data_IF_855568078415
#
_entry.id   IF_855568078415
#
_cell.length_a   1.000
_cell.length_b   1.000
_cell.length_c   1.000
_cell.angle_alpha   90.00
_cell.angle_beta   90.00
_cell.angle_gamma   90.00
#
_symmetry.space_group_name_H-M   'P 1'
#
loop_
_entity.id
_entity.type
_entity.pdbx_description
1 polymer ?
#
# COMPACT_ATOMS: atom_id res chain seq x y z
N UNK A 1 -18.41 9.61 -14.35
CA UNK A 1 -19.35 8.28 -13.45
C UNK A 1 -20.09 8.54 -12.09
N UNK A 2 -21.28 7.88 -12.26
CA UNK A 2 -21.39 8.23 -10.39
C UNK A 2 -21.21 7.93 -9.27
N UNK A 3 -21.37 8.37 -8.18
CA UNK A 3 -20.52 8.29 -6.86
C UNK A 3 -20.92 6.41 -6.55
N UNK A 4 -22.55 5.84 -7.09
CA UNK A 4 -23.02 4.60 -6.78
C UNK A 4 -21.95 3.44 -7.70
N UNK A 5 -21.87 3.81 -8.53
CA UNK A 5 -20.83 3.33 -9.41
C UNK A 5 -18.93 3.51 -9.15
N UNK A 6 -18.66 4.44 -8.88
CA UNK A 6 -17.59 4.81 -7.87
C UNK A 6 -17.23 3.89 -6.73
N UNK A 7 -18.20 3.39 -5.76
CA UNK A 7 -18.44 2.82 -4.74
C UNK A 7 -18.65 1.41 -4.68
N UNK A 8 -19.68 0.80 -5.79
CA UNK A 8 -19.60 -0.49 -6.32
C UNK A 8 -17.88 -1.03 -7.20
N UNK A 9 -17.32 -0.30 -7.51
CA UNK A 9 -15.54 -0.74 -7.78
C UNK A 9 -14.77 -0.67 -6.91
N UNK A 10 -15.00 0.52 -5.72
CA UNK A 10 -13.96 0.05 -4.50
C UNK A 10 -14.75 -1.26 -3.80
N UNK A 11 -15.88 -1.92 -3.56
CA UNK A 11 -16.11 -2.60 -2.76
C UNK A 11 -16.01 -4.06 -4.09
N UNK A 12 -16.17 -4.14 -4.70
CA UNK A 12 -16.11 -5.04 -5.85
C UNK A 12 -14.94 -5.98 -5.38
N UNK A 13 -15.29 -7.58 -5.23
CA UNK A 13 -13.96 -8.14 -5.44
C UNK A 13 -13.58 -8.62 -3.54
N UNK A 14 -14.02 -7.30 -2.71
CA UNK A 14 -12.81 -6.77 -1.68
C UNK A 14 -13.85 -8.52 -0.50
N UNK A 15 -12.89 -8.68 0.55
CA UNK A 15 -13.44 -9.62 1.57
C UNK A 15 -13.82 -8.93 2.94
N UNK A 16 -13.49 -7.93 2.95
CA UNK A 16 -14.22 -7.03 3.84
C UNK A 16 -13.83 -5.32 3.66
N UNK A 17 -14.98 -4.25 4.07
CA UNK A 17 -14.78 -2.65 4.07
C UNK A 17 -15.04 -2.53 5.47
N UNK A 18 -14.02 -1.97 6.29
CA UNK A 18 -14.36 -1.15 7.54
C UNK A 18 -14.66 0.39 7.00
N UNK A 19 -15.78 0.78 7.76
CA UNK A 19 -16.46 1.68 7.30
C UNK A 19 -16.93 2.01 6.03
N UNK A 20 -18.23 1.32 5.51
CA UNK A 20 -18.68 1.20 4.39
C UNK A 20 -19.33 2.04 4.32
N UNK A 21 -20.22 2.28 5.46
CA UNK A 21 -21.04 3.62 5.17
C UNK A 21 -20.03 5.51 4.86
N UNK A 22 -18.73 4.78 5.21
CA UNK A 22 -18.18 6.63 5.42
C UNK A 22 -17.64 6.35 3.51
N UNK A 23 -17.63 5.73 2.59
CA UNK A 23 -16.95 5.59 1.33
C UNK A 23 -17.85 6.82 0.83
N UNK A 24 -19.18 7.11 0.72
CA UNK A 24 -20.08 8.13 -0.54
C UNK A 24 -19.46 9.02 0.10
N UNK A 25 -19.70 9.33 1.61
CA UNK A 25 -19.06 10.50 2.20
C UNK A 25 -17.55 11.40 1.33
N UNK A 26 -16.89 10.17 1.56
CA UNK A 26 -15.26 10.58 1.30
C UNK A 26 -15.54 11.01 -0.37
N UNK A 27 -15.91 10.29 -1.21
CA UNK A 27 -16.48 10.13 -2.30
C UNK A 27 -16.68 11.71 -3.16
N UNK A 28 -17.45 12.02 -2.08
CA UNK A 28 -18.74 13.54 -2.33
C UNK A 28 -17.43 14.48 -1.85
N UNK A 29 -17.08 14.60 -0.42
CA UNK A 29 -16.33 15.63 -0.18
C UNK A 29 -14.52 16.06 -0.61
N UNK A 30 -14.22 14.72 -1.09
CA UNK A 30 -12.61 14.44 -1.32
C UNK A 30 -12.51 13.93 -3.44
N UNK A 31 -12.22 15.15 -3.81
CA UNK A 31 -12.51 15.46 -5.41
C UNK A 31 -11.39 14.73 -5.64
N UNK A 32 -10.08 14.08 -5.43
CA UNK A 32 -9.38 12.71 -5.33
C UNK A 32 -8.91 12.14 -4.14
N UNK A 33 -9.46 10.99 -3.30
CA UNK A 33 -9.26 10.66 -2.17
C UNK A 33 -7.92 9.73 -2.66
N UNK A 34 -7.13 9.47 -1.65
CA UNK A 34 -5.32 8.65 -1.59
C UNK A 34 -5.78 6.83 -0.77
N UNK A 35 -5.31 6.36 -1.82
CA UNK A 35 -5.21 5.14 -1.59
C UNK A 35 -3.82 4.53 -1.41
N UNK A 36 -3.50 4.05 -0.64
CA UNK A 36 -2.31 3.03 -0.17
C UNK A 36 -2.58 1.62 -0.19
N UNK A 37 -1.61 0.61 -0.86
CA UNK A 37 -1.13 -0.56 -0.32
C UNK A 37 0.22 -0.82 -0.12
N UNK A 38 1.02 -1.84 0.68
CA UNK A 38 2.03 -1.96 1.35
C UNK A 38 2.36 -2.90 1.07
N UNK A 39 3.67 -3.32 0.25
CA UNK A 39 4.39 -4.56 0.34
C UNK A 39 5.79 -4.73 0.81
N UNK A 40 5.96 -6.16 1.49
CA UNK A 40 7.28 -6.22 2.46
C UNK A 40 8.26 -6.99 0.64
N UNK A 41 9.49 -6.64 0.41
CA UNK A 41 10.28 -7.41 -0.34
C UNK A 41 10.61 -8.59 0.17
N UNK A 42 10.12 -9.34 0.23
CA UNK A 42 10.68 -10.60 0.79
C UNK A 42 10.08 -12.12 -0.31
N UNK A 43 10.34 -11.56 -1.23
CA UNK A 43 10.58 -12.71 -2.54
C UNK A 43 10.77 -12.27 -4.07
N UNK A 44 9.72 -13.51 -4.58
CA UNK A 44 9.34 -13.16 -5.91
C UNK A 44 7.83 -12.60 -5.48
N UNK A 45 7.49 -11.79 -6.85
CA UNK A 45 6.31 -11.78 -6.72
C UNK A 45 5.02 -12.80 -6.90
N UNK A 46 4.23 -13.35 -6.62
CA UNK A 46 3.25 -14.63 -6.85
C UNK A 46 1.89 -13.80 -7.69
N UNK A 47 1.05 -14.43 -7.66
CA UNK A 47 -0.27 -14.04 -8.05
C UNK A 47 -0.94 -13.38 -6.85
N UNK A 48 -1.49 -13.57 -5.61
CA UNK A 48 -2.15 -13.02 -4.63
C UNK A 48 -1.44 -11.69 -4.42
N UNK A 49 0.32 -11.52 -4.77
CA UNK A 49 0.60 -10.20 -4.82
C UNK A 49 0.87 -8.92 -6.06
N UNK A 50 0.72 -9.87 -7.09
CA UNK A 50 0.92 -9.41 -9.01
C UNK A 50 -0.28 -8.72 -9.04
N UNK A 51 -1.04 -10.40 -9.37
CA UNK A 51 -2.68 -10.04 -10.27
C UNK A 51 -3.50 -9.28 -9.02
N UNK A 52 -3.99 -9.77 -7.96
CA UNK A 52 -4.87 -9.92 -7.28
C UNK A 52 -5.00 -8.78 -6.23
N UNK A 53 -3.95 -7.89 -5.78
CA UNK A 53 -3.53 -6.51 -5.52
C UNK A 53 -3.52 -5.31 -6.80
N UNK A 54 -2.90 -6.09 -8.15
CA UNK A 54 -3.20 -4.59 -9.01
C UNK A 54 -4.60 -4.73 -9.54
N UNK A 55 -5.47 -6.04 -9.39
CA UNK A 55 -6.35 -5.52 -9.87
C UNK A 55 -6.91 -4.89 -9.25
N UNK A 56 -7.16 -5.13 -7.48
CA UNK A 56 -7.88 -3.60 -6.75
C UNK A 56 -7.30 -2.58 -6.97
N UNK A 57 -6.15 -2.14 -7.23
CA UNK A 57 -5.50 -0.82 -7.48
C UNK A 57 -6.09 -0.14 -8.83
N UNK A 58 -5.96 -1.25 -9.76
CA UNK A 58 -6.90 -0.75 -10.80
C UNK A 58 -8.25 -0.12 -10.58
N UNK A 59 -9.52 -1.18 -10.05
CA UNK A 59 -10.52 -0.34 -9.52
C UNK A 59 -10.63 0.79 -8.41
N UNK A 60 -9.48 1.06 -7.73
CA UNK A 60 -9.41 2.07 -7.24
C UNK A 60 -9.03 3.29 -7.93
N UNK A 61 -7.91 3.38 -9.04
CA UNK A 61 -7.97 4.33 -10.06
C UNK A 61 -9.02 4.22 -10.90
N UNK A 62 -9.66 3.26 -11.35
CA UNK A 62 -10.63 3.72 -12.29
C UNK A 62 -12.20 4.34 -11.33
N UNK A 63 -12.32 3.75 -10.13
CA UNK A 63 -13.23 4.76 -9.11
C UNK A 63 -12.88 6.35 -8.97
N UNK A 64 -11.63 6.79 -9.45
CA UNK A 64 -11.02 8.04 -9.03
C UNK A 64 -10.45 8.49 -8.02
N UNK A 65 -9.89 6.78 -7.68
CA UNK A 65 -8.39 7.52 -6.44
C UNK A 65 -7.50 7.56 -6.73
N UNK A 66 -6.43 8.45 -6.26
CA UNK A 66 -4.61 8.82 -6.30
C UNK A 66 -4.53 7.12 -6.05
N UNK A 67 -4.43 6.41 -6.11
CA UNK A 67 -3.41 4.89 -5.81
C UNK A 67 -1.93 5.13 -6.15
N UNK A 68 -0.90 4.77 -4.62
CA UNK A 68 0.38 4.26 -4.15
C UNK A 68 0.35 2.97 -4.01
N UNK A 69 1.38 2.46 -4.32
CA UNK A 69 2.16 1.62 -3.74
C UNK A 69 3.46 1.82 -2.71
N UNK A 70 3.65 1.28 -1.87
CA UNK A 70 4.51 1.49 -0.71
C UNK A 70 5.69 0.20 -0.95
N UNK A 71 6.55 0.44 -1.24
CA UNK A 71 7.60 -0.30 -1.30
C UNK A 71 8.29 -0.47 0.12
N UNK A 72 8.05 -0.86 1.02
CA UNK A 72 8.53 -1.25 2.65
C UNK A 72 9.80 -1.64 3.12
N UNK A 73 10.47 -0.84 2.24
CA UNK A 73 12.32 -1.24 2.31
C UNK A 73 12.51 -1.36 4.26
N UNK A 74 12.26 -0.17 4.95
CA UNK A 74 12.75 -0.18 6.17
C UNK A 74 12.31 -1.38 7.22
N UNK A 75 10.72 -1.70 6.47
CA UNK A 75 9.78 -2.59 7.17
C UNK A 75 10.47 -3.85 6.73
N UNK A 76 10.99 -3.93 5.55
CA UNK A 76 11.29 -5.48 5.05
C UNK A 76 12.51 -5.70 5.91
N UNK A 77 13.81 -4.72 6.66
CA UNK A 77 14.88 -4.28 6.78
C UNK A 77 14.50 -5.14 8.45
N UNK A 78 13.46 -4.18 9.76
CA UNK A 78 12.95 -4.85 10.61
C UNK A 78 12.33 -5.92 11.07
N UNK A 79 12.08 -6.59 9.63
CA UNK A 79 11.75 -8.34 9.52
C UNK A 79 12.41 -9.29 9.42
N UNK A 80 13.78 -8.78 8.77
CA UNK A 80 15.14 -9.36 8.91
C UNK A 80 14.95 -10.62 7.45
N UNK A 81 14.43 -9.77 6.39
CA UNK A 81 14.09 -10.24 5.11
C UNK A 81 15.35 -10.24 4.33
N UNK A 82 15.85 -10.57 3.62
CA UNK A 82 17.15 -10.60 2.74
C UNK A 82 18.45 -10.41 3.22
N UNK A 83 18.12 -11.41 4.39
CA UNK A 83 19.92 -11.56 5.17
C UNK A 83 20.06 -9.70 6.41
N UNK A 84 18.89 -8.85 6.41
CA UNK A 84 19.25 -7.54 6.98
C UNK A 84 19.83 -6.79 6.03
N UNK A 85 19.94 -6.93 4.92
CA UNK A 85 21.01 -6.16 4.24
C UNK A 85 19.90 -5.11 3.22
N UNK A 86 20.15 -3.82 3.84
CA UNK A 86 19.56 -2.74 3.74
C UNK A 86 19.54 -2.43 1.94
N UNK A 87 20.96 -2.29 1.78
CA UNK A 87 21.37 -2.00 0.15
C UNK A 87 20.65 -3.21 -0.58
N UNK A 88 20.58 -4.12 -0.57
CA UNK A 88 20.48 -5.63 -1.27
C UNK A 88 19.03 -5.75 -1.15
N UNK A 89 17.87 -5.22 -0.01
CA UNK A 89 16.36 -4.53 -0.23
C UNK A 89 16.30 -3.73 -0.97
N UNK A 90 16.76 -2.64 -0.92
CA UNK A 90 16.25 -1.13 -1.61
C UNK A 90 16.59 -1.20 -2.61
N UNK A 91 17.92 -1.98 -3.21
CA UNK A 91 17.85 -2.35 -5.29
C UNK A 91 17.04 -3.66 -5.29
N UNK A 92 16.29 -4.57 -4.70
CA UNK A 92 15.21 -5.46 -4.76
C UNK A 92 13.81 -4.91 -5.16
N UNK A 93 13.52 -3.77 -4.16
CA UNK A 93 12.55 -3.17 -4.10
C UNK A 93 12.48 -2.44 -5.55
N UNK A 94 13.27 -1.39 -5.60
CA UNK A 94 13.52 -0.45 -7.13
C UNK A 94 13.64 -1.84 -8.25
N UNK A 95 13.92 -2.41 -8.71
CA UNK A 95 14.75 -2.95 -9.30
C UNK A 95 14.01 -3.68 -9.85
N UNK A 96 13.36 -5.01 -8.96
CA UNK A 96 12.44 -5.96 -9.14
C UNK A 96 10.80 -5.75 -8.88
N UNK A 97 10.81 -5.20 -7.61
CA UNK A 97 9.44 -5.34 -6.97
C UNK A 97 8.63 -3.83 -7.94
N UNK A 98 9.17 -3.14 -8.03
CA UNK A 98 8.64 -2.10 -8.68
C UNK A 98 8.06 -2.42 -9.88
N UNK A 99 9.06 -2.95 -10.27
CA UNK A 99 9.35 -3.14 -12.07
C UNK A 99 8.01 -4.34 -12.42
N UNK A 100 7.94 -5.37 -11.42
CA UNK A 100 7.09 -6.55 -11.66
C UNK A 100 5.24 -6.10 -10.82
N UNK A 101 5.64 -5.38 -10.45
CA UNK A 101 4.02 -4.38 -9.95
C UNK A 101 3.78 -3.58 -11.25
N UNK A 102 4.81 -2.94 -11.67
CA UNK A 102 4.41 -1.95 -13.26
C UNK A 102 3.89 -3.14 -14.31
N UNK A 103 4.60 -4.43 -14.66
CA UNK A 103 4.41 -5.42 -15.21
C UNK A 103 3.01 -5.84 -15.18
N UNK A 104 2.57 -6.32 -13.47
CA UNK A 104 1.50 -7.02 -12.88
C UNK A 104 0.14 -5.92 -13.26
N UNK A 105 0.17 -4.63 -12.99
CA UNK A 105 -0.86 -3.74 -13.64
C UNK A 105 -0.93 -3.15 -15.03
N UNK A 106 0.01 -3.63 -15.98
CA UNK A 106 -0.46 -4.04 -16.95
C UNK A 106 -1.13 -5.03 -17.67
N UNK A 107 -0.94 -6.11 -16.72
CA UNK A 107 -1.87 -7.83 -16.83
C UNK A 107 -3.09 -7.01 -16.34
N UNK A 108 -3.44 -6.74 -15.78
CA UNK A 108 -4.72 -6.26 -15.84
C UNK A 108 -5.65 -5.44 -15.77
N UNK A 109 -4.79 -4.21 -17.08
CA UNK A 109 -4.95 -3.65 -18.04
C UNK A 109 -5.22 -1.86 -16.71
N UNK A 110 -4.27 -2.00 -16.23
CA UNK A 110 -4.06 -0.40 -15.68
C UNK A 110 -2.72 -0.27 -16.41
N UNK A 111 -3.02 1.14 -16.52
CA UNK A 111 -1.34 1.82 -16.92
C UNK A 111 -0.71 2.43 -15.76
N UNK A 112 0.84 1.79 -15.38
CA UNK A 112 1.54 2.10 -14.33
C UNK A 112 1.85 3.62 -14.21
N UNK A 113 1.70 4.49 -15.05
CA UNK A 113 1.46 6.10 -15.01
C UNK A 113 1.00 6.26 -13.89
N UNK A 114 -0.56 5.87 -13.75
CA UNK A 114 -1.67 6.49 -13.10
C UNK A 114 -1.51 6.21 -11.61
N UNK A 115 -0.47 5.29 -11.30
CA UNK A 115 0.40 4.79 -9.68
C UNK A 115 1.50 5.54 -9.22
N UNK A 116 1.27 6.10 -8.05
CA UNK A 116 2.53 6.50 -6.93
C UNK A 116 3.09 5.54 -6.38
N UNK A 117 4.50 5.31 -7.45
CA UNK A 117 5.55 4.34 -6.26
C UNK A 117 6.26 4.72 -5.43
N UNK A 118 5.94 4.83 -3.88
CA UNK A 118 7.13 5.63 -2.93
C UNK A 118 7.68 4.16 -1.78
N UNK A 119 8.80 4.64 -1.87
CA UNK A 119 9.85 3.96 -1.37
C UNK A 119 10.06 4.56 0.16
N UNK A 120 9.40 3.82 1.04
CA UNK A 120 9.86 3.75 2.50
C UNK A 120 11.37 4.93 3.02
N UNK A 121 12.17 4.29 2.64
CA UNK A 121 13.36 5.20 3.20
C UNK A 121 13.53 6.65 2.55
N UNK A 122 12.98 6.86 1.63
CA UNK A 122 12.54 8.14 1.26
C UNK A 122 11.55 9.23 1.52
N UNK A 123 10.68 8.60 1.60
CA UNK A 123 9.16 9.45 2.72
C UNK A 123 9.56 9.80 4.33
N UNK A 124 10.75 8.25 4.68
CA UNK A 124 11.16 8.93 5.86
C UNK A 124 12.15 10.02 6.26
N UNK A 125 13.05 10.09 5.18
CA UNK A 125 14.08 10.76 4.75
C UNK A 125 13.87 12.37 5.01
N UNK A 126 14.38 13.35 6.02
CA UNK A 126 14.40 14.53 6.20
C UNK A 126 12.78 14.66 6.49
N UNK A 127 11.82 13.96 7.45
CA UNK A 127 10.71 13.79 7.44
C UNK A 127 10.28 14.17 8.97
N UNK A 128 10.86 14.67 9.55
CA UNK A 128 10.44 14.77 11.25
C UNK A 128 8.87 14.52 11.68
N UNK A 129 8.20 15.12 11.10
CA UNK A 129 6.76 14.49 11.15
C UNK A 129 6.11 13.32 11.14
N UNK A 130 6.82 12.69 10.54
CA UNK A 130 6.33 10.93 10.03
C UNK A 130 7.06 11.02 11.32
N UNK A 131 8.16 10.78 12.12
CA UNK A 131 8.97 10.30 13.27
C UNK A 131 8.12 10.59 14.41
N UNK A 132 7.64 11.87 14.04
CA UNK A 132 6.77 12.64 15.44
C UNK A 132 5.10 12.02 15.12
N UNK A 133 4.59 11.15 14.20
CA UNK A 133 3.39 10.48 14.25
C UNK A 133 3.48 9.50 14.53
N UNK A 134 5.11 8.75 14.28
CA UNK A 134 5.22 7.35 15.03
C UNK A 134 5.04 7.33 16.80
N UNK A 135 5.61 8.37 17.27
CA UNK A 135 5.88 8.46 19.04
C UNK A 135 4.26 9.20 19.35
N UNK A 136 3.28 9.52 18.33
CA UNK A 136 2.13 10.11 19.49
C UNK A 136 1.57 8.57 19.04
N UNK A 137 1.10 7.77 18.49
CA UNK A 137 1.03 6.54 18.06
C UNK A 137 0.93 5.78 18.93
N UNK A 138 2.74 5.75 19.75
CA UNK A 138 3.24 4.94 20.65
C UNK A 138 2.33 5.08 21.75
N UNK A 139 2.30 6.60 21.98
CA UNK A 139 1.95 6.85 22.94
C UNK A 139 0.27 6.79 23.45
N UNK A 140 -0.58 6.45 22.74
CA UNK A 140 -1.60 6.18 22.49
C UNK A 140 -1.84 4.39 22.58
N UNK A 141 -1.30 4.02 22.66
CA UNK A 141 -1.41 2.37 22.22
C UNK A 141 -0.02 1.58 23.08
N UNK A 142 -0.75 1.03 23.94
CA UNK A 142 -0.40 -0.38 24.61
C UNK A 142 0.46 -1.13 24.05
N UNK A 143 1.46 -1.37 24.73
CA UNK A 143 2.36 -2.40 24.81
C UNK A 143 1.75 -3.97 24.43
N UNK A 144 0.76 -4.36 25.06
CA UNK A 144 0.05 -5.50 24.79
C UNK A 144 -0.77 -5.20 23.18
N UNK A 145 -1.49 -3.99 23.11
CA UNK A 145 -2.15 -3.73 21.63
C UNK A 145 -1.06 -4.16 20.80
N UNK A 146 -0.05 -3.52 20.86
CA UNK A 146 1.17 -3.51 19.59
C UNK A 146 1.34 -4.88 19.55
N UNK A 147 1.73 -5.58 20.72
CA UNK A 147 1.81 -7.34 20.22
C UNK A 147 0.65 -8.35 20.04
N UNK A 148 -0.15 -8.10 19.66
CA UNK A 148 -1.38 -8.57 19.22
C UNK A 148 -1.55 -8.33 17.49
N UNK A 149 -0.80 -7.49 17.65
CA UNK A 149 -0.80 -6.89 16.37
C UNK A 149 0.34 -7.27 15.54
N UNK A 150 1.38 -8.14 15.82
CA UNK A 150 2.72 -8.67 15.16
C UNK A 150 2.36 -9.50 14.19
N UNK A 151 1.20 -10.48 13.89
CA UNK A 151 1.20 -11.27 12.56
C UNK A 151 0.86 -10.61 11.41
N UNK A 152 1.00 -8.94 11.79
CA UNK A 152 0.84 -8.58 9.92
C UNK A 152 2.06 -8.87 9.59
N UNK A 153 3.14 -8.92 10.40
CA UNK A 153 4.76 -9.67 9.77
C UNK A 153 4.95 -11.06 9.41
N UNK A 154 3.89 -11.52 9.45
CA UNK A 154 4.34 -13.12 9.81
C UNK A 154 4.52 -13.53 10.69
#
# INVERSE_FOLDING_TARGET
MEISERVSLIKRHTADVLGEGEIENVLERVSKPKHYIGFEISGKIHLGTGIVCMAKVKEMIEAGVKASIFLADWHTWINDKLGGDREVIKRVAVGYFKEGLKASLLCVGANPKDVEFVLGSELYHHNDSYWQTVIEVSKHTTLARIKRSITIMG
#
